data_IF_093070140791
#
_entry.id   IF_093070140791
#
_cell.length_a   1.000
_cell.length_b   1.000
_cell.length_c   1.000
_cell.angle_alpha   90.00
_cell.angle_beta   90.00
_cell.angle_gamma   90.00
#
_symmetry.space_group_name_H-M   'P 1'
#
loop_
_entity.id
_entity.type
_entity.pdbx_description
1 polymer ?
#
# COMPACT_ATOMS: atom_id res chain seq x y z
N UNK A 1 30.49 -1.77 -2.88
CA UNK A 1 29.39 -0.61 -2.35
C UNK A 1 27.84 -1.18 -2.29
N UNK A 2 27.56 -1.45 -1.36
CA UNK A 2 26.10 -1.87 -0.51
C UNK A 2 25.30 -0.80 -1.05
N UNK A 3 24.46 -1.14 -2.21
CA UNK A 3 23.45 0.09 -1.94
C UNK A 3 22.34 0.06 -0.79
N UNK A 4 21.87 1.64 -0.71
CA UNK A 4 21.15 1.56 0.45
C UNK A 4 20.36 0.53 0.15
N UNK A 5 19.46 -0.49 1.29
CA UNK A 5 18.03 -0.92 1.06
C UNK A 5 16.94 -0.05 0.60
N UNK A 6 16.31 -0.04 0.12
CA UNK A 6 15.50 1.12 -0.39
C UNK A 6 14.23 0.20 -0.08
N UNK A 7 13.47 1.72 0.97
CA UNK A 7 12.55 0.55 1.74
C UNK A 7 11.28 1.22 0.67
N UNK A 8 10.12 -0.27 0.83
CA UNK A 8 10.68 -1.56 2.04
C UNK A 8 11.46 -2.21 1.22
N UNK A 9 11.94 -3.10 2.08
CA UNK A 9 12.78 -3.97 1.41
C UNK A 9 12.31 -5.69 1.19
N UNK A 10 12.92 -5.69 0.36
CA UNK A 10 12.37 -7.23 -0.24
C UNK A 10 11.98 -7.03 -1.31
N UNK A 11 11.32 -8.58 -1.65
CA UNK A 11 11.42 -8.74 -3.44
C UNK A 11 9.86 -9.44 -4.16
N UNK A 12 8.65 -9.18 -2.84
CA UNK A 12 7.39 -9.05 -3.35
C UNK A 12 7.41 -8.17 -4.43
N UNK A 13 6.46 -8.58 -4.93
CA UNK A 13 5.64 -7.27 -6.04
C UNK A 13 5.04 -6.22 -5.57
N UNK A 14 4.34 -6.17 -4.21
CA UNK A 14 3.87 -5.55 -3.41
C UNK A 14 5.17 -4.13 -3.06
N UNK A 15 6.59 -4.77 -2.77
CA UNK A 15 7.33 -4.02 -2.06
C UNK A 15 8.02 -3.28 -3.46
N UNK A 16 8.09 -4.05 -4.60
CA UNK A 16 8.42 -3.45 -5.67
C UNK A 16 7.89 -2.59 -6.37
N UNK A 17 6.39 -2.44 -6.45
CA UNK A 17 5.24 -1.09 -6.35
C UNK A 17 5.16 -0.21 -5.49
N UNK A 18 5.25 -0.66 -4.03
CA UNK A 18 5.69 0.37 -3.50
C UNK A 18 7.16 1.47 -3.99
N UNK A 19 8.25 0.81 -4.06
CA UNK A 19 9.44 1.60 -4.38
C UNK A 19 9.60 2.15 -5.63
N UNK A 20 8.65 1.80 -6.41
CA UNK A 20 8.54 2.26 -7.75
C UNK A 20 7.51 3.30 -8.26
N UNK A 21 6.53 3.70 -7.24
CA UNK A 21 5.84 4.73 -7.26
C UNK A 21 5.91 5.90 -7.30
N UNK A 22 5.36 7.00 -7.53
CA UNK A 22 6.24 8.15 -7.31
C UNK A 22 4.80 8.80 -5.78
N UNK A 23 5.33 8.84 -5.17
CA UNK A 23 4.33 9.13 -4.05
C UNK A 23 4.13 10.79 -3.41
N UNK A 24 4.83 11.54 -4.44
CA UNK A 24 4.96 13.15 -4.14
C UNK A 24 3.28 13.18 -4.50
N UNK A 25 3.10 12.90 -5.10
CA UNK A 25 1.44 13.42 -5.73
C UNK A 25 0.20 13.09 -4.09
N UNK A 26 0.67 12.29 -3.21
CA UNK A 26 -0.07 11.40 -2.37
C UNK A 26 -0.10 12.33 -1.26
N UNK A 27 -0.99 12.16 -0.29
CA UNK A 27 -0.89 12.67 1.09
C UNK A 27 0.42 12.14 1.66
N UNK A 28 1.12 11.05 1.32
CA UNK A 28 2.12 10.69 2.35
C UNK A 28 2.78 11.59 1.77
N UNK A 29 3.36 11.91 0.32
CA UNK A 29 4.48 12.26 -0.03
C UNK A 29 5.71 11.85 -0.40
N UNK A 30 6.81 11.79 -0.52
CA UNK A 30 7.80 11.12 -0.65
C UNK A 30 8.56 10.26 0.42
N UNK A 31 8.37 8.91 -0.16
CA UNK A 31 8.64 7.63 0.82
C UNK A 31 9.92 8.40 2.00
N UNK A 32 10.61 9.21 2.09
CA UNK A 32 11.81 9.43 2.78
C UNK A 32 11.85 9.96 4.01
N UNK A 33 10.07 10.68 3.63
CA UNK A 33 9.23 12.13 4.65
C UNK A 33 8.29 10.38 5.62
N UNK A 34 7.98 9.34 5.01
CA UNK A 34 6.97 8.71 5.22
C UNK A 34 7.40 8.57 7.32
N UNK A 35 6.11 8.28 7.77
CA UNK A 35 6.52 8.01 9.57
C UNK A 35 6.74 6.45 9.84
N UNK A 36 7.52 6.53 10.84
CA UNK A 36 8.20 5.63 11.21
C UNK A 36 7.62 4.41 11.31
N UNK A 37 6.26 4.72 12.09
CA UNK A 37 4.74 3.54 12.22
C UNK A 37 4.41 3.14 11.09
N UNK A 38 4.46 4.35 9.90
CA UNK A 38 3.94 3.31 8.47
C UNK A 38 5.38 2.48 8.30
N UNK A 39 6.04 2.57 8.04
CA UNK A 39 7.13 2.05 7.81
C UNK A 39 7.10 0.31 8.30
N UNK A 40 7.26 0.56 9.83
CA UNK A 40 7.11 -0.63 10.73
C UNK A 40 6.08 -1.41 10.30
N UNK A 41 4.69 -0.76 10.13
CA UNK A 41 3.09 -1.50 9.75
C UNK A 41 3.67 -2.48 8.38
N UNK A 42 3.74 -1.71 7.49
CA UNK A 42 3.96 -1.97 5.86
C UNK A 42 5.20 -3.23 5.76
N UNK A 43 6.32 -3.33 7.00
CA UNK A 43 7.47 -4.19 6.56
C UNK A 43 6.36 -5.65 7.26
N UNK A 44 5.60 -5.45 8.31
CA UNK A 44 5.25 -6.45 9.14
C UNK A 44 3.81 -7.44 7.84
N UNK A 45 3.09 -6.18 6.79
CA UNK A 45 1.88 -6.56 6.26
C UNK A 45 3.18 -7.27 5.08
N UNK A 46 4.10 -6.85 4.11
CA UNK A 46 4.43 -7.45 3.38
C UNK A 46 5.09 -8.68 3.82
N UNK A 47 5.60 -8.91 4.76
CA UNK A 47 6.45 -10.40 5.28
C UNK A 47 5.22 -11.20 5.88
N UNK A 48 4.22 -11.07 6.02
CA UNK A 48 3.42 -12.15 6.21
C UNK A 48 2.58 -12.79 5.00
N UNK A 49 2.48 -14.42 5.58
CA UNK A 49 2.05 -15.15 4.59
C UNK A 49 0.27 -15.07 4.61
N UNK A 50 -0.34 -14.56 5.25
CA UNK A 50 -1.51 -14.07 5.59
C UNK A 50 -1.66 -13.09 4.50
N UNK A 51 -3.31 -13.02 3.94
CA UNK A 51 -3.78 -12.36 2.96
C UNK A 51 -4.52 -11.06 4.01
N UNK A 52 -3.72 -9.80 3.13
CA UNK A 52 -3.66 -8.64 4.50
C UNK A 52 -3.57 -7.31 3.69
N UNK A 53 -4.49 -6.45 3.74
CA UNK A 53 -4.52 -4.77 3.36
C UNK A 53 -4.28 -3.98 4.76
N UNK A 54 -3.88 -2.70 4.28
CA UNK A 54 -3.66 -1.67 5.58
C UNK A 54 -4.53 -0.82 4.64
N UNK A 55 -5.27 0.29 5.20
CA UNK A 55 -6.11 1.47 5.01
C UNK A 55 -4.77 2.68 5.77
N UNK A 56 -4.27 3.55 5.42
CA UNK A 56 -3.36 4.66 5.62
C UNK A 56 -3.60 6.16 5.36
N UNK A 57 -3.78 6.70 6.97
CA UNK A 57 -4.16 8.26 6.68
C UNK A 57 -5.37 9.01 6.27
N UNK A 58 -5.55 10.27 5.94
CA UNK A 58 -6.62 10.92 6.33
C UNK A 58 -7.33 10.67 4.59
N UNK A 59 -6.89 10.17 3.54
CA UNK A 59 -7.62 9.42 2.16
C UNK A 59 -7.38 8.38 2.61
N UNK A 60 -7.49 7.26 3.33
CA UNK A 60 -7.32 5.73 3.57
C UNK A 60 -6.21 4.92 2.23
N UNK A 61 -5.46 5.56 2.48
CA UNK A 61 -4.42 5.26 1.01
C UNK A 61 -4.19 3.43 1.50
N UNK A 62 -5.10 2.82 0.20
CA UNK A 62 -4.96 1.24 0.20
C UNK A 62 -3.27 0.76 0.12
N UNK A 63 -3.23 0.09 0.80
CA UNK A 63 -1.77 -0.98 0.75
C UNK A 63 -2.30 -2.67 0.93
N UNK A 64 -1.44 -3.67 0.50
CA UNK A 64 -1.64 -5.03 0.11
C UNK A 64 -0.71 -5.77 -0.01
N UNK A 65 -0.31 -6.97 0.93
CA UNK A 65 0.70 -8.06 0.65
C UNK A 65 0.33 -8.90 -0.73
N UNK A 66 1.37 -9.83 -1.27
CA UNK A 66 1.48 -10.22 -2.14
C UNK A 66 -0.11 -11.30 -2.77
N UNK A 67 -0.06 -12.14 -0.83
CA UNK A 67 -1.11 -12.77 -0.74
C UNK A 67 -2.98 -12.13 -0.98
N UNK A 68 -2.63 -10.83 -0.63
CA UNK A 68 -4.38 -10.58 -0.83
C UNK A 68 -4.57 -9.87 -2.49
N UNK A 69 -3.24 -9.85 -3.21
CA UNK A 69 -3.80 -9.23 -4.69
C UNK A 69 -4.73 -10.12 -5.34
N UNK A 70 -4.70 -11.52 -5.27
CA UNK A 70 -5.91 -12.35 -6.01
C UNK A 70 -7.08 -11.91 -5.53
N UNK A 71 -7.80 -11.23 -4.73
CA UNK A 71 -8.83 -10.88 -4.13
C UNK A 71 -9.31 -9.34 -4.55
N UNK A 72 -8.33 -8.24 -5.39
CA UNK A 72 -8.96 -7.33 -5.75
C UNK A 72 -9.14 -7.53 -7.71
N UNK A 73 -9.02 -8.77 -7.78
CA UNK A 73 -9.27 -9.02 -9.03
C UNK A 73 -9.05 -7.92 -10.28
N UNK A 74 -10.26 -7.59 -10.65
CA UNK A 74 -9.75 -6.13 -11.66
C UNK A 74 -9.31 -5.40 -11.20
N UNK A 75 -9.43 -4.91 -9.57
CA UNK A 75 -9.02 -3.49 -9.26
C UNK A 75 -7.16 -3.80 -9.16
N UNK A 76 -6.49 -4.86 -9.41
CA UNK A 76 -5.33 -4.76 -8.98
C UNK A 76 -4.59 -3.85 -9.38
N UNK A 77 -4.65 -3.37 -10.64
CA UNK A 77 -3.93 -2.33 -11.58
C UNK A 77 -3.64 -0.86 -10.87
N UNK A 78 -2.55 -1.02 -10.16
CA UNK A 78 -3.12 0.67 -9.31
C UNK A 78 -3.63 0.35 -8.08
N UNK A 79 -3.84 -0.66 -7.57
CA UNK A 79 -4.20 -0.58 -5.82
C UNK A 79 -3.67 0.12 -4.62
N UNK A 80 -2.52 -0.37 -5.04
CA UNK A 80 -1.69 0.40 -3.90
C UNK A 80 -1.18 2.01 -3.91
N UNK A 81 -1.57 2.44 -2.94
CA UNK A 81 -1.61 3.76 -2.62
C UNK A 81 -2.48 4.43 -3.27
N UNK A 82 -3.70 4.02 -3.68
CA UNK A 82 -4.58 4.91 -4.30
C UNK A 82 -5.81 5.04 -3.12
N UNK A 83 -6.63 5.70 -2.70
CA UNK A 83 -8.10 6.45 -1.93
C UNK A 83 -8.62 5.21 -2.12
N UNK A 84 -9.32 4.31 -0.43
CA UNK A 84 -10.00 3.15 -1.00
C UNK A 84 -11.18 3.55 -1.16
N UNK A 85 -11.69 4.78 -1.06
CA UNK A 85 -13.30 5.13 -1.71
C UNK A 85 -12.92 5.42 -3.13
N UNK A 86 -12.03 5.83 -4.08
CA UNK A 86 -12.03 5.42 -5.49
C UNK A 86 -11.44 4.03 -5.98
N UNK A 87 -11.01 3.31 -5.24
CA UNK A 87 -10.54 1.82 -5.51
C UNK A 87 -11.81 0.99 -5.18
N UNK A 88 -12.91 1.08 -4.45
CA UNK A 88 -14.19 0.21 -4.30
C UNK A 88 -15.25 1.37 -4.37
N UNK A 89 -14.98 1.93 -5.72
CA UNK A 89 -16.52 3.20 -5.25
C UNK A 89 -17.60 2.59 -5.86
N UNK A 90 -17.86 1.49 -6.33
CA UNK A 90 -18.80 0.47 -6.67
C UNK A 90 -19.70 -0.21 -5.51
N UNK A 91 -18.80 -0.14 -4.00
CA UNK A 91 -19.40 -0.58 -3.04
C UNK A 91 -19.16 0.37 -1.90
N UNK A 92 -18.42 1.59 -1.86
CA UNK A 92 -18.33 2.62 -1.05
C UNK A 92 -19.35 3.33 0.00
N UNK A 93 -20.64 3.33 -0.60
CA UNK A 93 -21.64 3.62 -0.03
C UNK A 93 -22.52 2.65 0.83
N UNK A 94 -21.81 1.00 0.71
CA UNK A 94 -22.58 0.55 1.81
C UNK A 94 -21.62 0.30 3.45
N UNK A 95 -20.19 0.71 3.07
CA UNK A 95 -19.26 0.53 4.23
C UNK A 95 -18.86 1.87 4.83
N UNK A 96 -19.15 2.87 4.26
CA UNK A 96 -18.87 4.58 4.75
C UNK A 96 -20.27 4.85 5.83
N UNK A 97 -19.29 5.74 7.09
CA UNK A 97 -17.78 5.79 7.37
C UNK A 97 -17.26 4.36 7.75
N UNK A 98 -16.03 4.37 7.73
CA UNK A 98 -15.30 2.99 8.07
C UNK A 98 -14.65 4.15 9.53
#
# INVERSE_FOLDING_TARGET
>A
MISPIDFPAGASKAAGIIRSKDWSPTSLGPIQHWPAALKSTLNLLLNSPESMYLLWGPELLFFHNDAYAPILGPRQRGAIGSPVAELWADVWDQVAPL
#
